data_IF_946904933289
#
_entry.id   IF_946904933289
#
_cell.length_a   1.000
_cell.length_b   1.000
_cell.length_c   1.000
_cell.angle_alpha   90.00
_cell.angle_beta   90.00
_cell.angle_gamma   90.00
#
_symmetry.space_group_name_H-M   'P 1'
#
loop_
_entity.id
_entity.type
_entity.pdbx_description
1 polymer ?
#
# COMPACT_ATOMS: atom_id res chain seq x y z
N UNK A 1 -10.80 -10.75 4.36
CA UNK A 1 -9.77 -9.47 4.67
C UNK A 1 -10.57 -8.50 4.12
N UNK A 2 -10.50 -7.11 4.51
CA UNK A 2 -11.02 -6.06 4.70
C UNK A 2 -10.62 -5.37 3.18
N UNK A 3 -10.93 -4.79 2.83
CA UNK A 3 -11.04 -3.81 1.48
C UNK A 3 -9.70 -2.74 1.73
N UNK A 4 -9.07 -2.77 2.83
CA UNK A 4 -7.95 -1.79 2.87
C UNK A 4 -6.54 -2.75 3.35
N UNK A 5 -7.21 -3.62 3.22
CA UNK A 5 -5.97 -4.54 4.13
C UNK A 5 -5.49 -5.27 2.21
N UNK A 6 -6.26 -5.69 1.72
CA UNK A 6 -6.14 -5.91 0.12
C UNK A 6 -5.17 -4.91 -0.76
N UNK A 7 -5.75 -3.59 -0.66
CA UNK A 7 -4.85 -2.34 -1.26
C UNK A 7 -3.48 -2.46 -0.37
N UNK A 8 -3.31 -2.99 0.84
CA UNK A 8 -1.66 -2.54 1.89
C UNK A 8 -1.09 -3.70 1.14
N UNK A 9 -1.46 -4.70 0.90
CA UNK A 9 -0.82 -5.50 0.21
C UNK A 9 -0.28 -5.70 -1.45
N UNK A 10 -1.49 -5.02 -2.29
CA UNK A 10 -1.01 -4.72 -3.32
C UNK A 10 0.07 -3.31 -2.92
N UNK A 11 -0.04 -2.53 -2.21
CA UNK A 11 0.56 -1.30 -1.83
C UNK A 11 2.29 -2.07 -1.56
N UNK A 12 2.36 -3.43 -0.84
CA UNK A 12 3.72 -3.50 -0.96
C UNK A 12 4.32 -4.32 -2.23
N UNK A 13 3.76 -5.37 -2.60
CA UNK A 13 3.79 -5.54 -3.90
C UNK A 13 4.29 -4.50 -4.63
N UNK A 14 3.72 -3.33 -4.84
CA UNK A 14 4.22 -2.71 -5.92
C UNK A 14 5.43 -2.14 -5.53
N UNK A 15 5.66 -1.47 -4.30
CA UNK A 15 7.27 -1.41 -3.48
C UNK A 15 8.21 -2.62 -4.34
N UNK A 16 7.76 -3.60 -3.62
CA UNK A 16 9.06 -4.30 -3.86
C UNK A 16 9.59 -4.92 -5.31
N UNK A 17 8.07 -4.64 -6.64
CA UNK A 17 8.43 -4.85 -7.64
C UNK A 17 8.90 -3.44 -8.34
N UNK A 18 9.28 -2.06 -7.66
CA UNK A 18 9.64 -0.90 -7.85
C UNK A 18 8.90 -0.73 -8.86
N UNK A 19 7.88 -0.50 -8.62
CA UNK A 19 6.81 0.31 -9.99
C UNK A 19 6.05 1.47 -9.23
N UNK A 20 6.49 2.34 -9.55
CA UNK A 20 6.07 3.79 -9.11
C UNK A 20 4.59 4.32 -9.01
N UNK A 21 4.70 3.70 -10.35
CA UNK A 21 3.18 4.20 -11.06
C UNK A 21 1.89 3.70 -9.98
N UNK A 22 2.19 2.28 -10.32
CA UNK A 22 1.12 1.71 -9.63
C UNK A 22 1.68 1.68 -7.87
N UNK A 23 2.31 2.34 -7.57
CA UNK A 23 2.29 2.38 -6.07
C UNK A 23 1.66 4.08 -5.87
N UNK A 24 1.75 4.67 -6.50
CA UNK A 24 1.19 5.99 -6.51
C UNK A 24 -0.68 6.15 -6.89
N UNK A 25 -1.12 4.79 -7.58
CA UNK A 25 -2.11 4.94 -7.84
C UNK A 25 -3.13 4.09 -6.62
N UNK A 26 -1.64 2.99 -6.02
CA UNK A 26 -3.19 2.46 -4.77
C UNK A 26 -2.93 3.24 -4.17
N UNK A 27 -1.55 4.18 -3.73
CA UNK A 27 -1.88 5.18 -2.41
C UNK A 27 -2.97 6.42 -2.44
N UNK A 28 -2.91 6.84 -4.09
CA UNK A 28 -4.32 7.45 -4.22
C UNK A 28 -5.83 7.29 -3.82
N UNK A 29 -5.68 5.85 -4.37
CA UNK A 29 -6.88 4.71 -3.56
C UNK A 29 -6.79 4.97 -2.05
N UNK A 30 -5.81 4.64 -1.29
CA UNK A 30 -5.68 4.84 0.13
C UNK A 30 -6.31 5.76 0.85
N UNK A 31 -6.10 7.03 0.17
CA UNK A 31 -6.04 8.42 0.35
C UNK A 31 -7.62 8.74 0.75
N UNK A 32 -8.38 8.53 -0.29
CA UNK A 32 -9.50 8.28 -0.53
C UNK A 32 -10.29 7.92 0.29
N UNK A 33 -10.24 6.55 0.45
CA UNK A 33 -10.72 5.97 1.80
C UNK A 33 -10.11 6.57 3.28
N UNK A 34 -9.53 7.50 3.34
CA UNK A 34 -8.94 8.20 4.41
C UNK A 34 -7.88 7.79 5.19
N UNK A 35 -6.86 6.67 4.85
CA UNK A 35 -5.68 6.69 5.47
C UNK A 35 -4.26 7.92 4.52
N UNK A 36 -3.93 8.13 5.25
CA UNK A 36 -2.56 9.10 4.31
C UNK A 36 -1.43 8.24 3.81
N UNK A 37 -0.49 8.87 2.87
CA UNK A 37 0.09 8.22 2.55
C UNK A 37 1.37 7.62 3.53
N UNK A 38 2.08 8.63 4.33
CA UNK A 38 2.75 7.89 5.45
C UNK A 38 2.48 6.71 6.19
N UNK A 39 1.47 7.01 6.47
CA UNK A 39 0.43 5.48 7.30
C UNK A 39 0.46 4.48 6.23
N UNK A 40 0.02 4.16 5.27
CA UNK A 40 -0.13 3.69 4.31
C UNK A 40 1.54 2.90 4.02
N UNK A 41 2.27 3.66 3.79
CA UNK A 41 3.85 2.92 3.46
C UNK A 41 4.10 2.20 4.65
N UNK A 42 3.72 2.81 5.91
CA UNK A 42 4.45 2.03 7.39
C UNK A 42 3.94 0.41 7.21
N UNK A 43 2.71 0.76 6.71
CA UNK A 43 2.00 -0.73 6.78
C UNK A 43 2.30 -1.78 5.93
N UNK A 44 2.47 -0.83 4.56
CA UNK A 44 2.85 -1.93 3.39
C UNK A 44 4.49 -2.70 3.74
N UNK A 45 5.46 -1.60 4.66
CA UNK A 45 6.72 -2.39 4.76
C UNK A 45 6.90 -2.87 5.80
N UNK A 46 5.82 -2.98 6.59
CA UNK A 46 5.58 -4.37 7.98
C UNK A 46 5.20 -5.51 7.13
N UNK A 47 4.09 -5.58 5.97
CA UNK A 47 3.88 -6.31 5.76
C UNK A 47 4.80 -7.23 4.61
N UNK A 48 5.67 -6.54 3.58
CA UNK A 48 6.84 -7.00 2.67
C UNK A 48 7.70 -7.78 3.73
N UNK A 49 7.91 -7.12 4.68
CA UNK A 49 9.25 -7.81 6.54
C UNK A 49 8.26 -9.02 6.64
N UNK A 50 7.23 -9.19 6.83
CA UNK A 50 6.46 -10.22 7.39
C UNK A 50 6.58 -11.48 6.61
N UNK A 51 5.65 -11.35 5.43
CA UNK A 51 5.61 -11.83 4.06
C UNK A 51 6.98 -12.89 3.25
#
# INVERSE_FOLDING_TARGET
MGPLEEYIWKLSKAIRNKDKKKRDDILAELRKLGMDSSTALSLAMEYSVNS
#
